data_IF_838654103476
#
_entry.id   IF_838654103476
#
_cell.length_a   1.000
_cell.length_b   1.000
_cell.length_c   1.000
_cell.angle_alpha   90.00
_cell.angle_beta   90.00
_cell.angle_gamma   90.00
#
_symmetry.space_group_name_H-M   'P 1'
#
loop_
_entity.id
_entity.type
_entity.pdbx_description
1 polymer ?
#
# COMPACT_ATOMS: atom_id res chain seq x y z
N UNK A 1 -23.41 9.48 -2.37
CA UNK A 1 -23.46 9.16 -0.92
C UNK A 1 -22.37 8.05 -1.17
N UNK A 2 -20.78 8.05 -0.21
CA UNK A 2 -20.55 6.71 -0.88
C UNK A 2 -20.47 6.01 0.33
N UNK A 3 -20.73 4.50 0.02
CA UNK A 3 -20.56 3.38 0.73
C UNK A 3 -19.07 2.79 1.07
N UNK A 4 -18.72 2.23 2.01
CA UNK A 4 -17.96 1.06 2.30
C UNK A 4 -18.32 -0.08 2.34
N UNK A 5 -18.21 -1.17 1.43
CA UNK A 5 -18.26 -2.41 1.33
C UNK A 5 -17.27 -3.41 1.96
N UNK A 6 -17.91 -3.64 3.71
CA UNK A 6 -16.93 -4.69 4.27
C UNK A 6 -17.55 -5.94 4.43
N UNK A 7 -17.16 -7.26 3.76
CA UNK A 7 -17.45 -8.88 3.88
C UNK A 7 -17.02 -9.25 5.04
N UNK A 8 -17.91 -9.97 5.40
CA UNK A 8 -17.23 -10.54 6.69
C UNK A 8 -17.27 -12.02 6.20
N UNK A 9 -17.56 -13.23 6.63
CA UNK A 9 -17.52 -14.50 6.50
C UNK A 9 -19.19 -14.96 6.64
N UNK A 10 -19.91 -14.05 7.67
CA UNK A 10 -21.30 -14.67 7.22
C UNK A 10 -22.30 -13.40 7.20
N UNK A 11 -21.44 -11.58 6.89
CA UNK A 11 -22.07 -10.71 6.67
C UNK A 11 -21.89 -10.16 5.43
N UNK A 12 -22.22 -8.93 4.89
CA UNK A 12 -21.81 -8.01 4.40
C UNK A 12 -22.21 -6.67 4.66
N UNK A 13 -21.64 -6.35 5.22
CA UNK A 13 -21.77 -4.71 6.08
C UNK A 13 -21.75 -3.48 5.24
N UNK A 14 -21.97 -2.45 4.91
CA UNK A 14 -21.95 -1.22 4.41
C UNK A 14 -22.09 -0.16 5.40
N UNK A 15 -20.90 0.62 4.95
CA UNK A 15 -20.70 1.91 6.07
C UNK A 15 -20.54 3.06 4.78
N UNK A 16 -20.63 4.26 5.75
CA UNK A 16 -20.54 5.27 5.57
C UNK A 16 -18.96 5.68 5.82
N UNK A 17 -18.29 6.84 5.13
CA UNK A 17 -16.79 7.07 5.90
C UNK A 17 -16.72 7.55 7.09
N UNK A 18 -17.59 8.55 8.09
CA UNK A 18 -18.41 9.04 8.79
C UNK A 18 -18.39 7.87 9.51
N UNK A 19 -19.09 6.85 10.12
CA UNK A 19 -19.79 6.16 10.12
C UNK A 19 -18.67 4.45 10.84
N UNK A 20 -17.65 4.43 9.70
CA UNK A 20 -16.34 3.88 9.92
C UNK A 20 -15.77 4.51 10.75
N UNK A 21 -15.35 5.47 10.69
CA UNK A 21 -14.64 6.84 11.42
C UNK A 21 -14.57 6.66 13.01
N UNK A 22 -15.77 6.84 12.93
CA UNK A 22 -16.42 6.83 14.37
C UNK A 22 -16.34 5.56 15.02
N UNK A 23 -16.86 4.34 14.32
CA UNK A 23 -16.29 2.89 14.79
C UNK A 23 -15.02 2.81 15.30
N UNK A 24 -14.03 3.27 14.73
CA UNK A 24 -12.89 3.14 14.83
C UNK A 24 -12.35 4.24 15.72
N UNK A 25 -12.86 5.09 15.75
CA UNK A 25 -12.24 6.36 16.81
C UNK A 25 -11.78 5.76 18.13
N UNK A 26 -13.42 4.66 18.68
CA UNK A 26 -13.08 4.00 19.80
C UNK A 26 -12.23 3.11 20.19
N UNK A 27 -10.98 2.60 19.25
CA UNK A 27 -10.00 2.21 19.30
C UNK A 27 -8.70 3.15 18.68
N UNK A 28 -8.03 3.73 19.48
CA UNK A 28 -7.31 4.57 18.06
C UNK A 28 -6.14 3.81 17.92
N UNK A 29 -5.56 2.65 19.28
CA UNK A 29 -4.52 1.69 18.44
C UNK A 29 -5.29 0.86 17.23
N UNK A 30 -6.18 0.31 17.39
CA UNK A 30 -6.93 -0.59 16.01
C UNK A 30 -6.77 0.05 14.95
N UNK A 31 -7.24 1.67 14.91
CA UNK A 31 -6.89 3.00 13.91
C UNK A 31 -5.70 2.90 13.52
N UNK A 32 -4.69 3.08 14.31
CA UNK A 32 -3.39 3.12 13.88
C UNK A 32 -2.98 1.87 12.96
N UNK A 33 -3.34 0.90 13.81
CA UNK A 33 -3.01 -0.33 12.96
C UNK A 33 -3.60 -0.48 11.52
N UNK A 34 -5.09 -0.31 11.12
CA UNK A 34 -5.37 -0.07 10.11
C UNK A 34 -4.67 0.91 9.21
N UNK A 35 -4.68 2.00 9.60
CA UNK A 35 -3.76 2.98 8.40
C UNK A 35 -2.19 2.95 7.92
N UNK A 36 -1.80 2.23 9.30
CA UNK A 36 -0.38 1.13 8.75
C UNK A 36 -0.32 0.17 7.59
N UNK A 37 -1.62 -0.74 7.67
CA UNK A 37 -1.47 -1.88 6.90
C UNK A 37 -2.37 -0.91 5.88
N UNK A 38 -3.19 -0.27 5.52
CA UNK A 38 -3.77 0.35 4.43
C UNK A 38 -2.19 1.08 3.35
N UNK A 39 -1.55 2.16 4.26
CA UNK A 39 -0.09 2.43 3.42
C UNK A 39 0.70 1.43 2.73
N UNK A 40 0.92 0.49 3.47
CA UNK A 40 1.98 -0.42 3.47
C UNK A 40 1.15 -1.71 2.27
N UNK A 41 -0.13 -1.76 1.53
CA UNK A 41 -0.69 -2.25 0.69
C UNK A 41 -0.50 -1.18 -0.19
N UNK A 42 -0.73 -0.25 -0.47
CA UNK A 42 -1.13 0.84 -1.41
C UNK A 42 0.30 1.11 -1.63
N UNK A 43 1.91 1.32 -1.52
CA UNK A 43 3.05 0.88 -1.46
C UNK A 43 3.62 -0.14 -2.36
N UNK A 44 3.34 -1.48 -1.72
CA UNK A 44 2.97 -2.68 -2.72
C UNK A 44 2.18 -2.56 -4.10
N UNK A 45 0.82 -1.80 -4.09
CA UNK A 45 0.35 -1.75 -5.29
C UNK A 45 1.24 -1.26 -6.25
N UNK A 46 1.57 -0.12 -6.00
CA UNK A 46 2.52 0.88 -6.31
C UNK A 46 4.02 0.37 -6.78
N UNK A 47 4.56 -0.46 -6.38
CA UNK A 47 5.59 -1.18 -6.37
C UNK A 47 5.55 -1.93 -7.94
N UNK A 48 4.35 -2.85 -7.93
CA UNK A 48 4.30 -3.85 -8.84
C UNK A 48 3.67 -3.22 -10.21
N UNK A 49 3.41 -1.91 -9.85
CA UNK A 49 2.77 -1.14 -11.21
C UNK A 49 3.86 -0.30 -12.21
N UNK A 50 5.08 -0.30 -11.13
CA UNK A 50 6.23 0.10 -11.63
C UNK A 50 7.03 -0.71 -12.92
N UNK A 51 7.24 -0.57 -14.01
CA UNK A 51 7.74 -1.33 -15.05
C UNK A 51 9.15 -1.51 -14.59
N UNK A 52 9.42 -2.25 -14.43
CA UNK A 52 10.95 -2.64 -14.75
C UNK A 52 11.84 -1.90 -15.25
N UNK A 53 12.10 -0.96 -15.12
CA UNK A 53 13.09 -0.17 -15.61
C UNK A 53 14.18 -0.94 -15.85
N UNK A 54 14.65 -1.20 -17.39
CA UNK A 54 15.91 -1.58 -17.56
C UNK A 54 17.41 -1.04 -17.16
N UNK A 55 17.48 -2.40 -16.20
CA UNK A 55 18.27 -1.70 -15.47
C UNK A 55 19.82 -1.59 -16.53
N UNK A 56 20.07 -0.65 -17.06
CA UNK A 56 20.79 -0.15 -18.10
C UNK A 56 22.26 -1.04 -17.71
N UNK A 57 22.63 -2.15 -18.42
CA UNK A 57 24.13 -2.85 -18.35
C UNK A 57 24.98 -1.75 -17.71
N UNK A 58 25.81 -2.31 -16.65
CA UNK A 58 26.64 -1.84 -15.93
C UNK A 58 27.90 -2.02 -16.84
N UNK A 59 28.10 -0.87 -17.28
CA UNK A 59 29.54 -0.91 -18.51
C UNK A 59 30.77 -0.85 -17.88
N UNK A 60 31.52 -1.77 -18.58
CA UNK A 60 32.81 -2.45 -18.33
C UNK A 60 33.51 -1.57 -18.47
N UNK A 61 33.68 -0.77 -17.32
CA UNK A 61 35.01 0.26 -17.11
C UNK A 61 36.34 -0.68 -17.66
N UNK A 62 36.58 -0.40 -19.22
CA UNK A 62 38.35 -1.14 -19.60
C UNK A 62 39.04 -0.26 -18.99
N UNK A 63 40.14 -0.91 -17.95
CA UNK A 63 40.79 -0.15 -17.02
C UNK A 63 41.82 -0.41 -18.16
N UNK A 64 42.47 0.72 -18.71
CA UNK A 64 43.69 1.17 -19.25
C UNK A 64 44.39 1.05 -18.41
N UNK A 65 45.84 0.00 -19.01
CA UNK A 65 46.91 -0.67 -17.95
C UNK A 65 47.86 0.88 -17.83
N UNK A 66 48.27 0.82 -17.04
CA UNK A 66 48.92 2.27 -16.51
C UNK A 66 50.69 2.27 -17.89
N UNK A 67 51.59 2.99 -18.07
CA UNK A 67 52.02 3.57 -18.98
C UNK A 67 53.34 2.50 -19.56
#
# INVERSE_FOLDING_TARGET
MTLIRVRLNKATLYFTPQELTGLLEKDPALWLKAIKRGKAIRRAENARKRPERPTAPRGDKEVLPPP
#
